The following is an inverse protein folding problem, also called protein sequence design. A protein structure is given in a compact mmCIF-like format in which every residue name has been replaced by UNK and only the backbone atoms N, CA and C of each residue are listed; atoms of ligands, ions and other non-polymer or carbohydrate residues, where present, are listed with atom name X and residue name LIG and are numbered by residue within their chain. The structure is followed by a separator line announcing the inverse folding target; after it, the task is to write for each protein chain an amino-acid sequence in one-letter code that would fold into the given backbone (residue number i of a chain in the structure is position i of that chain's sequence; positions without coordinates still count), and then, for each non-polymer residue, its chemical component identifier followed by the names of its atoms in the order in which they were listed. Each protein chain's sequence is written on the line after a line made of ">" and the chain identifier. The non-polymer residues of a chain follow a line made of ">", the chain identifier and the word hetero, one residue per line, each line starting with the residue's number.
data_IF_235185092774
#
_entry.id   IF_235185092774
#
_cell.length_a   1.000
_cell.length_b   1.000
_cell.length_c   1.000
_cell.angle_alpha   90.00
_cell.angle_beta   90.00
_cell.angle_gamma   90.00
#
_symmetry.space_group_name_H-M   'P 1'
#
loop_
_entity.id
_entity.type
_entity.pdbx_description
1 polymer ?
#
# COMPACT_ATOMS: atom_id res chain seq x y z
N UNK A 1 -1.71 14.47 5.27
CA UNK A 1 -1.05 12.65 4.79
C UNK A 1 0.46 12.33 4.51
N UNK A 2 0.60 13.50 2.64
CA UNK A 2 1.60 13.13 2.38
C UNK A 2 2.90 13.87 3.15
N UNK A 3 2.66 15.21 3.98
CA UNK A 3 3.97 15.26 4.79
C UNK A 3 4.32 15.32 5.93
N UNK A 4 3.50 14.12 6.48
CA UNK A 4 3.79 12.94 7.35
C UNK A 4 4.62 11.81 6.86
N UNK A 5 4.01 11.33 5.61
CA UNK A 5 5.35 10.35 4.78
C UNK A 5 6.68 11.05 4.63
N UNK A 6 6.65 11.89 4.06
CA UNK A 6 7.68 12.71 4.07
C UNK A 6 8.94 12.91 5.36
N UNK A 7 8.50 12.53 6.45
CA UNK A 7 9.14 12.58 7.65
C UNK A 7 9.90 11.38 7.34
N UNK A 8 9.23 10.13 7.20
CA UNK A 8 10.01 8.28 7.10
C UNK A 8 10.55 8.80 5.86
N UNK A 9 10.82 9.41 4.79
CA UNK A 9 11.23 9.31 3.49
C UNK A 9 12.18 9.99 3.70
N UNK A 10 12.66 11.66 4.21
CA UNK A 10 13.62 12.25 4.48
C UNK A 10 14.68 11.83 4.23
N UNK A 11 15.11 10.50 4.73
CA UNK A 11 16.60 10.05 4.81
C UNK A 11 16.73 9.19 3.60
N UNK A 12 16.11 9.32 2.99
CA UNK A 12 16.35 8.29 1.24
C UNK A 12 16.04 9.45 0.44
N UNK A 13 16.35 10.39 -0.31
CA UNK A 13 15.52 11.63 -1.10
C UNK A 13 15.69 10.70 -2.93
N UNK A 14 16.20 10.05 -2.70
CA UNK A 14 16.81 9.06 -4.05
C UNK A 14 15.51 7.86 -4.59
N UNK A 15 14.86 8.13 -3.81
CA UNK A 15 13.16 6.66 -3.89
C UNK A 15 12.15 7.25 -4.11
N UNK A 16 11.73 6.64 -5.13
CA UNK A 16 10.49 7.55 -5.63
C UNK A 16 9.33 6.94 -4.52
N UNK A 17 8.54 8.51 -4.18
CA UNK A 17 7.75 8.63 -3.70
C UNK A 17 6.09 8.46 -4.37
N UNK A 18 5.24 7.82 -4.49
CA UNK A 18 4.23 7.78 -4.67
C UNK A 18 3.02 8.45 -4.36
N UNK A 19 2.42 9.18 -4.37
CA UNK A 19 1.24 9.81 -3.47
C UNK A 19 0.16 10.06 -4.44
N UNK A 20 -1.40 9.45 -3.71
CA UNK A 20 -2.41 9.77 -4.37
C UNK A 20 -3.56 9.62 -3.77
N UNK A 21 -4.20 10.48 -3.73
CA UNK A 21 -5.61 10.16 -3.36
C UNK A 21 -6.59 9.57 -3.73
N UNK A 22 -7.42 8.35 -3.74
CA UNK A 22 -8.08 7.62 -4.54
C UNK A 22 -9.25 7.99 -4.43
N UNK A 23 -9.31 8.31 -3.26
CA UNK A 23 -11.01 9.29 -2.75
C UNK A 23 -10.83 9.58 -1.92
N UNK A 24 -12.12 9.98 -1.21
CA UNK A 24 -12.18 10.77 0.39
C UNK A 24 -12.07 10.28 1.00
N UNK A 25 -11.76 8.50 0.77
CA UNK A 25 -11.79 7.51 1.57
C UNK A 25 -10.47 6.83 1.91
N UNK A 26 -9.99 7.09 1.02
CA UNK A 26 -8.64 6.46 0.20
C UNK A 26 -7.18 7.20 -0.18
N UNK A 27 -6.44 7.44 0.88
CA UNK A 27 -5.28 7.92 0.57
C UNK A 27 -4.23 7.34 0.75
N UNK A 28 -3.03 6.60 -0.24
CA UNK A 28 -1.97 6.01 -0.09
C UNK A 28 -1.09 6.85 -0.63
N UNK A 29 0.12 6.11 -0.25
CA UNK A 29 1.42 6.39 -0.38
C UNK A 29 2.42 5.20 -0.73
N UNK A 30 2.83 4.66 -1.74
CA UNK A 30 3.68 3.95 -2.41
C UNK A 30 5.16 4.53 -2.46
N UNK A 31 6.42 3.43 -1.81
CA UNK A 31 7.57 3.84 -2.15
C UNK A 31 8.49 2.80 -1.70
N UNK A 32 9.86 2.44 -2.63
CA UNK A 32 10.50 1.15 -2.43
C UNK A 32 11.28 0.95 -1.27
N UNK A 33 10.94 -0.03 -0.55
CA UNK A 33 11.52 -0.78 0.45
C UNK A 33 12.90 -1.20 0.52
N UNK A 34 13.90 -1.83 1.39
CA UNK A 34 14.92 -2.33 1.22
C UNK A 34 14.88 -3.84 1.63
N UNK A 35 14.67 -4.40 0.96
CA UNK A 35 14.12 -6.23 0.87
C UNK A 35 13.25 -6.25 2.09
N UNK A 36 12.75 -5.73 2.80
CA UNK A 36 11.49 -5.75 3.73
C UNK A 36 9.98 -5.19 3.37
N UNK A 37 8.87 -6.12 3.45
CA UNK A 37 7.78 -5.17 3.47
C UNK A 37 7.77 -4.52 4.45
N UNK A 38 7.17 -3.03 4.40
CA UNK A 38 7.06 -2.00 5.08
C UNK A 38 5.82 -1.60 4.99
N UNK A 39 5.36 -1.09 6.59
CA UNK A 39 3.48 -0.22 6.02
C UNK A 39 3.50 0.75 7.30
N UNK A 40 3.06 1.67 7.15
CA UNK A 40 2.20 2.72 8.38
C UNK A 40 0.67 2.91 7.73
N UNK A 41 -0.13 2.51 8.44
CA UNK A 41 -1.41 2.79 8.01
C UNK A 41 -2.71 3.23 9.20
N UNK A 42 -3.96 3.69 8.76
CA UNK A 42 -4.59 4.29 9.63
C UNK A 42 -5.97 4.24 9.11
N UNK A 43 -7.17 3.88 10.41
CA UNK A 43 -8.14 3.26 9.89
C UNK A 43 -9.03 3.79 10.76
N UNK A 44 -9.58 5.43 10.22
CA UNK A 44 -10.41 5.92 10.42
C UNK A 44 -9.58 6.44 11.47
N UNK A 45 -8.27 7.50 11.51
CA UNK A 45 -7.32 7.93 12.39
C UNK A 45 -6.88 7.12 13.56
N UNK A 46 -6.94 5.77 13.12
CA UNK A 46 -6.81 5.09 14.47
C UNK A 46 -5.42 4.26 13.56
N UNK A 47 -3.93 4.34 14.84
CA UNK A 47 -2.75 4.21 13.94
C UNK A 47 -3.19 1.97 13.73
N UNK A 48 -3.25 1.80 12.96
CA UNK A 48 -2.71 0.36 13.24
C UNK A 48 -1.59 -0.68 12.33
N UNK A 49 -0.85 -0.12 13.85
CA UNK A 49 0.29 -0.50 13.74
C UNK A 49 0.78 -1.71 13.18
N UNK A 50 0.22 -3.03 12.85
CA UNK A 50 0.45 -4.24 12.94
C UNK A 50 -0.62 -4.15 10.93
N UNK A 51 -1.03 -3.72 10.82
CA UNK A 51 -1.85 -3.45 9.60
C UNK A 51 -3.14 -4.10 9.80
N UNK A 52 -3.51 -4.88 8.71
CA UNK A 52 -4.61 -5.51 8.44
C UNK A 52 -4.92 -5.92 7.16
N UNK A 53 -6.62 -6.00 6.64
CA UNK A 53 -6.99 -6.02 5.68
C UNK A 53 -6.86 -4.89 4.95
N UNK A 54 -7.36 -3.91 5.44
CA UNK A 54 -6.50 -2.37 4.24
C UNK A 54 -5.59 -2.38 3.53
N UNK A 55 -4.52 -2.95 4.82
CA UNK A 55 -2.85 -3.06 4.23
C UNK A 55 -2.96 -3.68 2.90
N UNK A 56 -3.35 -4.82 3.21
CA UNK A 56 -3.63 -5.98 2.43
C UNK A 56 -4.28 -5.95 1.28
N UNK A 57 -5.46 -5.23 1.42
CA UNK A 57 -6.46 -4.68 -0.01
C UNK A 57 -5.60 -3.81 -1.09
N UNK A 58 -4.81 -3.05 -0.22
CA UNK A 58 -4.08 -2.51 -1.13
C UNK A 58 -2.83 -3.21 -2.05
N UNK A 59 -1.81 -3.58 -0.78
CA UNK A 59 -0.32 -4.19 -1.04
C UNK A 59 -0.76 -5.33 -2.37
N UNK A 60 -1.77 -5.53 -2.57
CA UNK A 60 -1.82 -7.34 -3.39
C UNK A 60 -2.49 -6.52 -4.24
N UNK A 61 -2.98 -5.79 -4.93
CA UNK A 61 -3.37 -4.87 -5.99
C UNK A 61 -2.26 -4.36 -6.38
N UNK A 62 -1.34 -3.83 -5.94
CA UNK A 62 0.15 -3.51 -6.31
C UNK A 62 1.09 -4.61 -6.79
N UNK A 63 0.95 -5.87 -6.12
CA UNK A 63 1.68 -6.54 -6.17
C UNK A 63 1.39 -7.39 -7.03
N UNK A 64 0.21 -7.60 -7.57
CA UNK A 64 -0.63 -8.33 -8.51
C UNK A 64 -0.08 -7.68 -9.81
N UNK A 65 0.05 -6.27 -9.76
CA UNK A 65 -0.06 -5.24 -11.59
C UNK A 65 0.95 -5.15 -11.91
N UNK A 66 2.09 -5.52 -10.70
CA UNK A 66 3.57 -5.25 -11.01
C UNK A 66 3.85 -6.90 -11.31
N UNK A 67 3.64 -8.05 -10.77
CA UNK A 67 3.86 -8.98 -10.99
C UNK A 67 3.58 -9.10 -12.64
N UNK A 68 2.27 -8.73 -13.24
CA UNK A 68 2.02 -9.15 -14.88
C UNK A 68 2.63 -8.04 -15.07
N UNK A 69 3.20 -6.94 -14.99
CA UNK A 69 3.99 -6.04 -15.18
C UNK A 69 5.56 -6.76 -15.96
N UNK A 70 6.21 -7.13 -14.77
CA UNK A 70 7.60 -7.66 -15.16
C UNK A 70 7.47 -9.05 -15.97
N UNK A 71 6.48 -9.57 -15.65
CA UNK A 71 6.48 -10.86 -16.49
C UNK A 71 6.27 -10.59 -18.15
N UNK A 72 5.38 -9.83 -18.65
CA UNK A 72 4.85 -9.06 -19.91
C UNK A 72 6.26 -8.45 -20.12
N UNK A 73 7.44 -8.18 -19.59
CA UNK A 73 8.26 -7.38 -20.21
C UNK A 73 9.75 -8.23 -19.83
N UNK A 74 9.98 -8.94 -19.10
CA UNK A 74 11.08 -9.78 -19.51
C UNK A 74 10.79 -11.15 -19.25
N UNK A 75 10.16 -11.67 -20.72
CA UNK A 75 10.01 -13.40 -20.83
C UNK A 75 11.05 -14.23 -20.56
N UNK A 76 9.81 -15.04 -19.04
CA UNK A 76 11.23 -16.13 -18.83
C UNK A 76 11.63 -16.02 -17.37
N UNK A 77 11.34 -14.83 -16.74
CA UNK A 77 11.66 -14.39 -15.33
C UNK A 77 9.99 -14.31 -14.82
N UNK A 78 10.22 -15.59 -13.23
CA UNK A 78 9.02 -15.62 -12.58
C UNK A 78 8.98 -14.97 -11.32
N UNK A 79 8.69 -13.79 -11.05
CA UNK A 79 8.53 -13.14 -9.92
C UNK A 79 7.56 -13.96 -9.02
N UNK A 80 7.94 -13.91 -7.67
CA UNK A 80 6.82 -15.11 -6.95
C UNK A 80 6.37 -13.72 -6.15
N UNK A 81 5.23 -12.99 -6.02
CA UNK A 81 4.36 -12.55 -5.51
C UNK A 81 5.02 -11.82 -4.42
N UNK A 82 5.61 -12.30 -3.31
CA UNK A 82 6.51 -12.35 -2.17
C UNK A 82 7.66 -11.55 -2.67
N UNK A 83 8.21 -11.75 -3.15
CA UNK A 83 9.42 -11.24 -3.90
C UNK A 83 8.73 -9.62 -4.10
N UNK A 84 8.31 -9.06 -4.67
CA UNK A 84 7.58 -8.33 -4.79
C UNK A 84 7.21 -7.32 -3.93
N UNK A 85 6.38 -7.60 -2.79
CA UNK A 85 5.76 -7.29 -1.67
C UNK A 85 7.50 -7.32 -0.78
N UNK A 86 8.27 -7.42 -0.62
CA UNK A 86 9.21 -7.47 0.32
C UNK A 86 10.32 -6.10 -0.15
N UNK A 87 9.97 -5.44 -1.32
CA UNK A 87 10.79 -4.22 -1.80
C UNK A 87 9.55 -3.50 -1.79
N UNK A 88 8.58 -3.42 -1.05
CA UNK A 88 7.40 -2.27 -0.98
C UNK A 88 7.38 -1.98 0.00
N UNK A 89 6.84 -0.52 0.49
CA UNK A 89 6.74 0.38 1.34
C UNK A 89 5.00 0.61 1.01
N UNK A 90 4.44 0.81 1.98
CA UNK A 90 2.97 0.95 2.22
C UNK A 90 2.34 2.19 3.14
N UNK A 91 2.16 3.34 2.58
CA UNK A 91 1.17 4.21 3.51
C UNK A 91 -0.24 4.31 3.48
N UNK A 92 -1.02 3.67 4.24
CA UNK A 92 -2.33 3.69 4.15
C UNK A 92 -3.14 4.94 4.80
N UNK A 93 -4.08 5.51 4.74
CA UNK A 93 -4.60 6.44 5.15
C UNK A 93 -6.08 6.40 4.73
N UNK A 94 -7.33 5.23 5.46
CA UNK A 94 -8.40 4.73 4.84
C UNK A 94 -9.77 5.21 5.83
N UNK A 95 -10.73 5.69 4.98
CA UNK A 95 -12.01 5.56 6.27
C UNK A 95 -12.63 3.80 5.99
N UNK A 96 -13.47 3.68 6.95
CA UNK A 96 -13.59 2.49 6.70
C UNK A 96 -15.17 2.40 7.44
N UNK A 97 -15.90 1.95 6.77
CA UNK A 97 -17.36 1.74 7.57
C UNK A 97 -17.33 0.79 8.52
N UNK A 98 -18.07 0.74 9.72
CA UNK A 98 -17.87 0.30 11.05
C UNK A 98 -16.42 -0.92 11.16
N UNK A 99 -15.88 0.05 11.81
CA UNK A 99 -14.18 -1.04 11.58
C UNK A 99 -14.59 -2.02 12.44
N UNK A 100 -14.01 -2.94 12.36
CA UNK A 100 -13.58 -4.12 13.54
C UNK A 100 -12.27 -4.15 13.44
N UNK A 101 -11.87 -4.80 14.25
CA UNK A 101 -10.12 -4.80 14.70
C UNK A 101 -9.91 -5.86 15.76
N UNK A 102 -8.60 -6.76 15.82
CA UNK A 102 -8.42 -7.76 16.59
C UNK A 102 -8.27 -7.61 17.88
N UNK A 103 -8.50 -6.21 18.55
CA UNK A 103 -8.24 -6.36 19.88
C UNK A 103 -9.05 -4.89 20.48
N UNK A 104 -8.79 -4.42 21.93
CA UNK A 104 -9.25 -3.22 21.95
C UNK A 104 -7.84 -2.19 21.71
N UNK A 105 -6.67 -2.55 21.55
CA UNK A 105 -5.84 -1.69 21.20
C UNK A 105 -5.83 -1.20 19.96
N UNK A 106 -6.56 -1.87 18.43
CA UNK A 106 -6.92 -1.80 17.68
C UNK A 106 -5.73 -1.74 16.63
N UNK A 107 -4.95 -2.61 17.13
CA UNK A 107 -3.55 -2.28 16.33
C UNK A 107 -3.48 -2.72 14.70
N UNK A 108 -4.91 -4.40 14.78
CA UNK A 108 -4.94 -4.96 13.19
C UNK A 108 -6.24 -4.46 12.81
N UNK A 109 -6.63 -3.99 11.90
CA UNK A 109 -7.79 -4.27 10.79
C UNK A 109 -8.42 -5.55 10.26
N UNK A 110 -9.61 -5.57 11.08
CA UNK A 110 -9.46 -6.93 10.55
C UNK A 110 -11.11 -7.16 9.36
N UNK A 111 -11.50 -5.80 9.85
CA UNK A 111 -13.22 -5.63 8.89
C UNK A 111 -12.98 -6.40 7.08
N UNK A 112 -13.64 -7.45 6.30
CA UNK A 112 -13.46 -8.00 5.34
C UNK A 112 -13.52 -6.39 4.10
N UNK A 113 -12.42 -6.78 3.37
CA UNK A 113 -13.00 -5.43 2.15
C UNK A 113 -14.32 -5.55 1.71
N UNK A 114 -15.09 -6.76 1.40
CA UNK A 114 -16.58 -6.18 0.76
C UNK A 114 -17.22 -5.40 1.75
N UNK A 115 -16.79 -5.21 3.02
CA UNK A 115 -17.14 -4.44 4.19
C UNK A 115 -17.02 -2.99 4.54
N UNK A 116 -16.14 -2.73 3.83
CA UNK A 116 -15.44 -1.41 3.61
C UNK A 116 -16.03 -0.51 3.72
N UNK A 117 -17.48 -0.34 3.44
CA UNK A 117 -18.30 0.66 2.61
C UNK A 117 -17.74 1.36 1.74
N UNK A 118 -16.64 1.24 0.59
CA UNK A 118 -15.59 1.83 -0.12
C UNK A 118 -14.69 0.67 -0.83
N UNK A 119 -13.90 1.48 -1.86
CA UNK A 119 -12.92 0.15 -2.69
C UNK A 119 -11.86 1.00 -3.11
N UNK A 120 -10.39 0.88 -2.29
CA UNK A 120 -9.40 1.17 -3.32
C UNK A 120 -9.23 0.72 -4.54
N UNK A 121 -9.01 0.87 -5.43
CA UNK A 121 -8.82 0.97 -6.99
C UNK A 121 -7.55 1.27 -7.15
N UNK A 122 -6.49 0.37 -8.10
CA UNK A 122 -5.08 0.90 -8.60
C UNK A 122 -4.91 1.71 -9.69
N UNK A 123 -5.10 3.19 -9.68
CA UNK A 123 -4.84 3.38 -11.32
C UNK A 123 -3.72 3.60 -12.18
N UNK A 124 -4.36 3.34 -13.10
CA UNK A 124 -3.18 3.32 -14.44
C UNK A 124 -2.19 4.72 -14.34
N UNK A 125 -2.46 5.79 -14.33
CA UNK A 125 -1.43 6.73 -13.67
C UNK A 125 -0.53 5.91 -12.72
N UNK A 126 -1.02 5.46 -10.84
CA UNK A 126 -0.34 5.11 -10.46
C UNK A 126 0.36 3.91 -10.86
N UNK A 127 0.19 2.82 -11.67
CA UNK A 127 1.03 1.91 -12.22
C UNK A 127 2.11 2.68 -13.00
N UNK A 128 1.61 3.55 -13.98
CA UNK A 128 2.79 4.04 -15.09
C UNK A 128 3.98 4.79 -14.01
N UNK A 129 3.44 5.56 -13.23
CA UNK A 129 4.70 6.01 -12.01
C UNK A 129 5.61 4.99 -11.11
N UNK A 130 4.64 4.08 -11.13
CA UNK A 130 5.48 2.46 -10.21
C UNK A 130 6.39 2.06 -11.03
N UNK A 131 6.08 1.70 -11.98
CA UNK A 131 6.87 1.53 -13.31
C UNK A 131 7.93 1.92 -13.56
N UNK A 132 7.95 3.48 -13.56
CA UNK A 132 8.96 3.90 -14.14
C UNK A 132 10.43 4.16 -12.52
N UNK A 133 9.45 3.66 -11.62
CA UNK A 133 10.03 4.11 -10.70
C UNK A 133 11.39 2.72 -9.68
N UNK A 134 12.15 3.05 -10.82
CA UNK A 134 12.93 1.22 -10.27
C UNK A 134 14.11 1.03 -11.65
#
# INVERSE_FOLDING_TARGET
>A
FKDYVNLFVHEKPEVPLIHERVSDRWEVVLTASDGQFNQVSFANSIWTIKGGTHVNHVADQVVAKLGDFITKKNKGIKVKPFQIKSHLSVFVNALIENPAFDSQTKETLTSRPGTFGSKFELSDEMVKKLTKSG
#
